data_IF_786342699642
#
_entry.id   IF_786342699642
#
_cell.length_a   1.000
_cell.length_b   1.000
_cell.length_c   1.000
_cell.angle_alpha   90.00
_cell.angle_beta   90.00
_cell.angle_gamma   90.00
#
_symmetry.space_group_name_H-M   'P 1'
#
loop_
_entity.id
_entity.type
_entity.pdbx_description
1 polymer ?
#
# COMPACT_ATOMS: atom_id res chain seq x y z
N UNK A 1 1.24 16.83 -3.19
CA UNK A 1 1.90 16.18 -2.14
C UNK A 1 1.86 17.74 -0.47
N UNK A 2 2.19 18.43 -0.73
CA UNK A 2 3.23 19.41 0.28
C UNK A 2 1.70 20.19 0.88
N UNK A 3 0.44 19.69 0.37
CA UNK A 3 -0.51 20.71 1.38
C UNK A 3 -1.18 19.27 1.92
N UNK A 4 -0.95 17.90 2.01
CA UNK A 4 -1.34 17.16 2.78
C UNK A 4 -1.28 17.23 3.96
N UNK A 5 -2.31 16.31 4.79
CA UNK A 5 -2.22 15.90 6.07
C UNK A 5 -1.16 15.18 6.32
N UNK A 6 -0.34 14.30 5.72
CA UNK A 6 0.92 13.95 5.72
C UNK A 6 2.29 14.72 5.72
N UNK A 7 2.28 15.60 5.43
CA UNK A 7 3.57 16.34 4.41
C UNK A 7 4.62 16.69 5.83
N UNK A 8 3.98 17.08 6.69
CA UNK A 8 4.53 18.10 8.09
C UNK A 8 4.85 16.91 8.65
N UNK A 9 3.96 15.70 9.35
CA UNK A 9 4.74 14.54 10.18
C UNK A 9 5.14 13.59 9.79
N UNK A 10 5.52 13.21 7.84
CA UNK A 10 6.22 12.54 6.95
C UNK A 10 7.35 13.32 7.29
N UNK A 11 7.69 14.93 7.46
CA UNK A 11 8.63 15.18 7.12
C UNK A 11 9.90 15.52 9.00
N UNK A 12 8.91 15.39 9.99
CA UNK A 12 9.35 14.93 11.26
C UNK A 12 10.10 13.87 11.59
N UNK A 13 9.83 12.67 10.84
CA UNK A 13 10.11 11.45 10.61
C UNK A 13 11.08 11.38 9.73
N UNK A 14 11.91 12.27 9.13
CA UNK A 14 12.82 11.64 8.17
C UNK A 14 14.08 13.09 8.38
N UNK A 15 15.20 12.86 7.65
CA UNK A 15 16.48 13.73 7.85
C UNK A 15 16.07 15.26 7.55
N UNK A 16 16.40 16.12 7.65
CA UNK A 16 16.39 17.55 7.03
C UNK A 16 17.17 17.12 5.29
N UNK A 17 16.12 18.23 4.41
CA UNK A 17 16.32 17.77 3.17
C UNK A 17 16.02 16.51 2.44
N UNK A 18 15.39 15.93 3.24
CA UNK A 18 15.00 14.45 2.04
C UNK A 18 14.12 14.96 1.60
N UNK A 19 13.10 15.26 1.37
CA UNK A 19 12.21 16.08 0.15
C UNK A 19 12.90 15.95 -0.80
N UNK A 20 13.68 17.34 -0.74
CA UNK A 20 14.72 17.67 -1.89
C UNK A 20 15.63 15.99 -2.65
N UNK A 21 16.15 15.43 -1.58
CA UNK A 21 16.55 14.41 -2.42
C UNK A 21 15.63 13.30 -3.23
N UNK A 22 14.13 13.52 -2.84
CA UNK A 22 13.27 12.62 -3.47
C UNK A 22 13.11 13.57 -4.87
N UNK A 23 12.86 14.56 -4.80
CA UNK A 23 12.71 15.38 -5.82
C UNK A 23 13.75 15.21 -6.82
N UNK A 24 15.04 15.70 -6.92
CA UNK A 24 16.46 15.15 -7.35
C UNK A 24 15.85 13.85 -8.03
N UNK A 25 15.63 12.43 -7.26
CA UNK A 25 15.62 11.19 -7.42
C UNK A 25 14.73 11.15 -8.44
N UNK A 26 13.48 11.71 -8.57
CA UNK A 26 12.10 11.79 -9.44
C UNK A 26 12.81 12.41 -10.73
N UNK A 27 13.34 13.51 -10.46
CA UNK A 27 13.43 14.32 -11.82
C UNK A 27 14.43 13.85 -12.59
N UNK A 28 15.23 12.94 -12.10
CA UNK A 28 16.57 12.23 -13.07
C UNK A 28 16.14 11.19 -13.05
N UNK A 29 15.36 10.09 -12.55
CA UNK A 29 14.84 8.57 -12.89
C UNK A 29 13.67 8.97 -14.43
N UNK A 30 12.81 10.21 -14.17
CA UNK A 30 12.06 10.49 -15.02
C UNK A 30 12.45 10.93 -16.59
N UNK A 31 13.84 11.57 -16.40
CA UNK A 31 14.38 12.44 -17.22
C UNK A 31 14.57 10.88 -18.24
N UNK A 32 15.12 10.02 -17.72
CA UNK A 32 16.42 8.90 -18.29
C UNK A 32 16.14 7.87 -18.95
N UNK A 33 14.94 7.70 -18.77
CA UNK A 33 13.84 6.40 -18.97
C UNK A 33 12.49 6.25 -18.54
N UNK A 34 11.58 4.95 -19.28
CA UNK A 34 10.13 4.99 -18.75
C UNK A 34 10.15 4.70 -17.16
N UNK A 35 9.62 5.62 -16.51
CA UNK A 35 9.29 4.86 -14.62
C UNK A 35 7.69 4.62 -14.70
N UNK A 36 7.40 3.48 -13.93
CA UNK A 36 6.13 3.24 -13.39
C UNK A 36 6.36 4.32 -12.02
N UNK A 37 4.74 4.30 -11.33
CA UNK A 37 3.32 4.76 -12.16
C UNK A 37 4.11 6.14 -12.66
N UNK A 38 3.21 6.55 -13.69
CA UNK A 38 3.31 8.09 -14.14
C UNK A 38 3.66 8.85 -12.70
N UNK A 39 4.61 10.44 -13.40
CA UNK A 39 4.88 10.79 -12.05
C UNK A 39 3.90 11.37 -11.60
N UNK A 40 2.87 11.81 -11.95
CA UNK A 40 1.75 12.79 -11.11
C UNK A 40 1.17 11.53 -10.11
N UNK A 41 0.78 10.38 -10.45
CA UNK A 41 0.45 9.29 -9.46
C UNK A 41 1.63 8.79 -8.65
N UNK A 42 3.08 8.79 -8.54
CA UNK A 42 4.09 8.44 -7.45
C UNK A 42 3.20 8.49 -5.96
N UNK A 43 2.53 9.91 -5.67
CA UNK A 43 2.09 9.75 -4.05
C UNK A 43 0.56 9.85 -4.22
N UNK A 44 -0.10 8.71 -5.13
CA UNK A 44 -1.56 8.47 -5.20
C UNK A 44 -2.41 7.77 -4.01
N UNK A 45 -1.66 7.09 -3.42
CA UNK A 45 -1.68 6.59 -1.98
C UNK A 45 -2.24 7.43 -0.70
N UNK A 46 -0.82 8.41 -0.93
CA UNK A 46 -1.37 9.58 0.13
C UNK A 46 -2.30 11.10 -0.53
N UNK A 47 -2.27 10.78 -1.32
CA UNK A 47 -3.36 11.74 -1.99
C UNK A 47 -4.89 11.29 -1.76
N UNK A 48 -5.14 10.26 -2.17
CA UNK A 48 -6.59 9.50 -2.15
C UNK A 48 -6.99 9.17 -0.71
N UNK A 49 -6.00 9.00 -0.04
CA UNK A 49 -6.26 8.66 1.53
C UNK A 49 -5.87 9.62 2.93
N UNK A 50 -5.97 10.52 2.91
CA UNK A 50 -5.74 11.40 4.16
C UNK A 50 -5.50 10.44 5.27
N UNK A 51 -4.53 11.29 6.19
CA UNK A 51 -3.98 10.37 7.33
C UNK A 51 -5.30 10.37 8.04
N UNK A 52 -5.90 11.57 8.11
CA UNK A 52 -7.36 11.71 9.49
C UNK A 52 -8.41 10.56 9.22
N UNK A 53 -7.90 9.33 7.21
CA UNK A 53 -8.97 8.66 6.99
C UNK A 53 -8.35 7.78 7.30
N UNK A 54 -6.94 7.14 7.62
CA UNK A 54 -6.72 5.72 7.46
C UNK A 54 -6.98 4.87 8.30
N UNK A 55 -7.63 3.71 8.13
CA UNK A 55 -8.19 2.55 8.82
C UNK A 55 -7.47 1.68 8.87
N UNK A 56 -6.99 1.25 7.22
CA UNK A 56 -6.45 -0.22 7.50
C UNK A 56 -5.09 0.32 6.50
N UNK A 57 -3.92 -0.12 6.28
CA UNK A 57 -2.65 0.01 5.79
C UNK A 57 -2.64 -1.47 4.97
N UNK A 58 -2.65 -1.40 3.69
CA UNK A 58 -1.84 -2.94 2.74
C UNK A 58 -0.47 -2.68 2.07
N UNK A 59 0.21 -3.11 2.75
CA UNK A 59 1.83 -2.77 2.38
C UNK A 59 2.25 -3.79 1.20
N UNK A 60 2.31 -2.98 -0.18
CA UNK A 60 3.07 -3.58 -1.17
C UNK A 60 4.37 -3.31 -1.55
N UNK A 61 5.15 -4.06 -1.93
CA UNK A 61 6.69 -4.05 -2.53
C UNK A 61 7.16 -2.89 -3.70
N UNK A 62 6.63 -2.71 -4.80
CA UNK A 62 6.66 -1.57 -5.53
C UNK A 62 6.00 -2.00 -6.48
N UNK A 63 5.56 -0.92 -7.72
CA UNK A 63 4.98 -0.67 -8.72
C UNK A 63 4.89 -2.40 -9.17
N UNK A 64 3.95 -2.47 -10.02
CA UNK A 64 4.01 -3.28 -11.71
C UNK A 64 4.89 -2.46 -12.74
N UNK A 65 5.63 -3.19 -12.88
CA UNK A 65 6.89 -2.67 -13.95
C UNK A 65 6.35 -2.99 -15.81
N UNK A 66 4.79 -3.07 -15.78
CA UNK A 66 4.42 -3.42 -17.00
C UNK A 66 3.50 -1.66 -17.46
N UNK A 67 3.54 -1.95 -18.58
CA UNK A 67 2.87 -0.65 -19.24
C UNK A 67 1.68 -0.65 -19.07
N UNK A 68 1.19 0.68 -18.65
CA UNK A 68 -0.35 0.68 -17.80
C UNK A 68 -0.79 0.32 -16.80
N UNK A 69 -0.28 -0.38 -15.90
CA UNK A 69 -0.39 -1.48 -14.26
C UNK A 69 -0.66 -0.56 -13.69
N UNK A 70 0.77 0.36 -13.35
CA UNK A 70 0.83 0.83 -12.25
C UNK A 70 -0.12 2.71 -12.11
N UNK A 71 -0.87 2.06 -10.88
CA UNK A 71 -2.07 3.62 -10.63
C UNK A 71 -1.16 4.43 -9.09
N UNK A 72 0.00 3.89 -8.93
CA UNK A 72 -0.05 4.44 -7.55
C UNK A 72 -0.37 4.01 -6.18
N UNK A 73 -1.34 2.82 -6.46
CA UNK A 73 -1.96 2.29 -5.45
C UNK A 73 -1.50 0.93 -5.26
N UNK A 74 -1.09 0.36 -4.48
CA UNK A 74 -0.32 -0.84 -4.13
C UNK A 74 -1.11 -2.39 -4.80
N UNK A 75 -1.15 -3.12 -5.34
CA UNK A 75 -1.36 -4.03 -6.07
C UNK A 75 -2.85 -3.48 -6.98
N UNK A 76 -3.26 -2.54 -7.28
CA UNK A 76 -4.21 -1.90 -8.11
C UNK A 76 -3.41 -1.91 -9.41
N UNK A 77 -4.65 -2.11 -10.56
CA UNK A 77 -4.50 -1.58 -11.92
C UNK A 77 -5.80 -1.22 -12.46
N UNK A 78 -5.92 -0.45 -13.62
CA UNK A 78 -7.15 0.03 -14.14
C UNK A 78 -8.15 -1.27 -14.04
N UNK A 79 -9.03 -0.94 -14.49
CA UNK A 79 -10.03 -2.02 -15.35
C UNK A 79 -9.98 -2.73 -16.48
N UNK A 80 -9.68 -1.75 -17.02
CA UNK A 80 -9.42 -2.03 -18.59
C UNK A 80 -7.34 -2.75 -18.93
N UNK A 81 -6.94 -3.06 -17.47
CA UNK A 81 -5.98 -4.25 -17.51
C UNK A 81 -5.94 -5.44 -16.67
N UNK A 82 -5.92 -6.66 -17.31
CA UNK A 82 -6.17 -8.07 -16.86
C UNK A 82 -5.67 -7.74 -15.66
N UNK A 83 -6.18 -8.37 -14.33
CA UNK A 83 -5.59 -8.44 -12.76
C UNK A 83 -3.87 -9.34 -12.90
N UNK A 84 -3.40 -8.76 -12.46
CA UNK A 84 -2.09 -9.55 -12.21
C UNK A 84 -2.59 -10.63 -11.07
N UNK A 85 -1.07 -11.45 -11.25
CA UNK A 85 -1.48 -12.70 -10.42
C UNK A 85 -1.42 -12.43 -9.11
N UNK A 86 -0.80 -11.80 -7.97
CA UNK A 86 -1.00 -11.64 -7.08
C UNK A 86 -2.53 -10.87 -6.86
N UNK A 87 -2.80 -9.74 -7.53
CA UNK A 87 -4.03 -9.36 -7.60
C UNK A 87 -5.31 -10.33 -7.84
N UNK A 88 -5.33 -11.36 -8.35
CA UNK A 88 -5.88 -12.40 -9.13
C UNK A 88 -6.75 -13.14 -7.64
N UNK A 89 -4.91 -13.23 -7.36
CA UNK A 89 -5.32 -14.25 -5.70
C UNK A 89 -5.81 -13.56 -4.40
N UNK A 90 -5.59 -12.14 -4.68
CA UNK A 90 -6.25 -10.93 -3.69
C UNK A 90 -7.45 -11.38 -3.56
N UNK A 91 -8.30 -11.09 -4.95
CA UNK A 91 -9.59 -11.16 -5.46
C UNK A 91 -10.07 -12.35 -4.84
N UNK A 92 -9.81 -13.44 -5.15
CA UNK A 92 -10.31 -15.02 -5.13
C UNK A 92 -10.55 -15.03 -3.43
N UNK A 93 -9.28 -14.80 -2.71
CA UNK A 93 -9.59 -14.92 -1.16
C UNK A 93 -10.87 -14.04 -0.89
N UNK A 94 -10.60 -12.64 -1.30
CA UNK A 94 -11.78 -11.64 -1.29
C UNK A 94 -13.02 -12.54 -1.46
N UNK A 95 -13.20 -13.22 -2.34
CA UNK A 95 -14.32 -14.13 -3.02
C UNK A 95 -14.86 -14.91 -1.86
N UNK A 96 -13.74 -15.89 -1.21
CA UNK A 96 -13.82 -16.90 -0.47
C UNK A 96 -14.56 -16.48 1.00
N UNK A 97 -13.73 -15.11 1.31
CA UNK A 97 -14.33 -14.86 2.78
C UNK A 97 -14.99 -13.72 2.45
N UNK A 98 -15.35 -12.98 1.80
CA UNK A 98 -16.80 -12.33 1.59
C UNK A 98 -17.79 -11.61 1.07
N UNK A 99 -17.08 -12.30 -0.33
CA UNK A 99 -17.60 -11.86 -1.40
C UNK A 99 -17.23 -11.27 -2.66
N UNK A 100 -17.69 -11.17 -3.88
CA UNK A 100 -17.05 -10.86 -5.31
C UNK A 100 -17.11 -9.90 -5.51
N UNK A 101 -15.92 -9.19 -5.70
CA UNK A 101 -15.49 -7.88 -6.23
C UNK A 101 -15.04 -8.15 -7.83
N UNK A 102 -16.06 -7.02 -8.90
CA UNK A 102 -15.76 -7.20 -10.02
C UNK A 102 -14.47 -6.35 -10.77
N UNK A 103 -14.68 -5.21 -10.28
CA UNK A 103 -13.02 -4.24 -10.46
C UNK A 103 -11.81 -4.51 -9.97
N UNK A 104 -11.06 -4.34 -10.74
CA UNK A 104 -9.36 -4.94 -10.60
C UNK A 104 -8.81 -3.39 -10.29
N UNK A 105 -9.70 -2.21 -10.24
CA UNK A 105 -9.53 -1.19 -9.41
C UNK A 105 -9.51 -1.20 -7.85
N UNK A 106 -8.49 -0.68 -6.93
CA UNK A 106 -8.96 -0.44 -5.98
C UNK A 106 -8.92 0.62 -5.24
N UNK A 107 -9.24 1.94 -6.44
CA UNK A 107 -9.58 3.15 -5.72
C UNK A 107 -10.49 3.12 -5.09
N UNK A 108 -11.80 2.35 -5.04
CA UNK A 108 -12.65 2.50 -4.02
C UNK A 108 -12.33 1.94 -2.46
N UNK A 109 -11.04 0.96 -2.70
CA UNK A 109 -10.70 0.79 -0.89
C UNK A 109 -9.83 1.93 -0.79
N UNK A 110 -9.28 2.71 -0.90
CA UNK A 110 -8.47 3.71 -0.72
C UNK A 110 -9.41 5.20 -0.60
N UNK A 111 -10.57 5.15 -1.21
CA UNK A 111 -11.48 6.35 -0.96
C UNK A 111 -12.16 6.15 0.26
N UNK A 112 -12.07 4.65 1.42
CA UNK A 112 -12.81 4.29 2.13
C UNK A 112 -11.86 4.31 3.49
N UNK A 113 -10.64 4.67 3.66
CA UNK A 113 -9.57 4.94 4.27
C UNK A 113 -8.94 3.52 4.02
N UNK A 114 -8.48 2.78 3.13
CA UNK A 114 -7.74 1.63 3.04
C UNK A 114 -6.64 2.47 2.17
N UNK A 115 -5.06 2.42 3.33
CA UNK A 115 -3.99 2.98 2.52
C UNK A 115 -2.93 1.97 1.90
N UNK A 116 -3.12 2.17 0.41
CA UNK A 116 -2.92 0.99 -0.63
C UNK A 116 -1.26 1.53 -0.85
N UNK A 117 0.09 1.09 0.09
CA UNK A 117 1.11 1.73 0.02
C UNK A 117 2.46 0.53 -0.67
N UNK A 118 3.12 1.11 -1.54
CA UNK A 118 4.09 0.38 -1.44
C UNK A 118 5.41 0.43 -0.81
N UNK A 119 6.22 -0.23 -0.92
CA UNK A 119 7.25 0.51 -0.08
C UNK A 119 8.61 1.26 -0.93
N UNK A 120 8.46 0.86 -1.95
CA UNK A 120 9.40 2.12 -3.05
C UNK A 120 7.87 2.51 -4.18
N UNK A 121 8.03 3.78 -4.32
CA UNK A 121 6.81 4.35 -4.98
C UNK A 121 7.08 4.27 -6.54
N UNK A 122 8.28 4.30 -6.99
CA UNK A 122 8.82 4.41 -8.61
C UNK A 122 9.52 3.12 -9.01
N UNK A 123 9.55 2.51 -10.03
CA UNK A 123 9.65 1.31 -11.04
C UNK A 123 10.37 1.26 -12.26
N UNK A 124 11.91 1.35 -12.33
CA UNK A 124 11.98 1.58 -14.03
C UNK A 124 10.97 0.60 -15.12
N UNK A 125 10.51 0.77 -16.37
CA UNK A 125 9.98 -0.30 -16.88
C UNK A 125 10.51 -1.56 -16.98
N UNK A 126 10.00 -2.64 -16.89
CA UNK A 126 10.65 -3.89 -16.71
C UNK A 126 12.01 -4.22 -16.06
N UNK A 127 11.81 -3.76 -14.90
CA UNK A 127 13.09 -4.22 -14.20
C UNK A 127 12.41 -4.37 -13.10
N UNK A 128 11.37 -5.30 -12.27
CA UNK A 128 11.19 -5.64 -11.00
C UNK A 128 12.36 -4.88 -9.85
N UNK A 129 11.96 -4.36 -8.68
CA UNK A 129 12.61 -3.87 -7.66
C UNK A 129 14.08 -3.07 -8.29
N UNK A 130 13.91 -2.55 -9.12
CA UNK A 130 15.18 -1.63 -9.95
C UNK A 130 15.17 -0.59 -9.41
N UNK A 131 14.03 0.08 -8.63
CA UNK A 131 14.49 1.17 -7.36
C UNK A 131 14.65 1.15 -6.26
N UNK A 132 14.47 -0.60 -5.36
CA UNK A 132 14.44 -0.86 -4.23
C UNK A 132 16.64 -0.50 -3.36
N UNK A 133 15.88 0.29 -2.49
CA UNK A 133 17.44 0.24 -2.06
C UNK A 133 17.69 1.85 -1.94
N UNK A 134 17.07 2.72 -3.06
CA UNK A 134 17.37 4.02 -3.18
C UNK A 134 17.03 5.15 -2.71
N UNK A 135 15.77 5.70 -2.22
CA UNK A 135 15.42 6.85 -1.95
C UNK A 135 13.96 6.24 -1.11
N UNK A 136 13.13 5.27 -1.72
CA UNK A 136 11.96 5.28 -1.15
C UNK A 136 11.38 4.72 0.59
N UNK A 137 12.60 3.57 0.92
CA UNK A 137 12.31 2.75 2.19
C UNK A 137 12.13 3.79 3.19
N UNK A 138 13.29 4.70 3.47
CA UNK A 138 13.50 5.51 4.87
C UNK A 138 11.93 6.56 4.17
N UNK A 139 11.34 6.90 2.89
CA UNK A 139 10.06 7.75 3.39
C UNK A 139 9.05 6.88 3.43
N UNK A 140 9.18 5.83 3.38
CA UNK A 140 7.75 4.81 3.60
C UNK A 140 7.69 4.04 4.78
N UNK A 141 8.93 3.74 5.01
CA UNK A 141 8.64 3.38 6.59
C UNK A 141 8.24 4.96 7.69
N UNK A 142 8.72 6.32 7.14
CA UNK A 142 8.23 7.19 7.79
C UNK A 142 6.50 7.35 7.62
N UNK A 143 6.11 6.77 6.60
CA UNK A 143 4.37 6.84 6.50
C UNK A 143 3.86 5.76 7.47
N UNK A 144 4.99 4.49 7.60
CA UNK A 144 3.96 3.95 8.29
C UNK A 144 4.54 4.30 10.31
N UNK A 145 5.56 4.73 10.51
CA UNK A 145 5.52 5.29 11.63
C UNK A 145 4.53 6.51 12.20
N UNK A 146 4.21 7.88 10.93
CA UNK A 146 3.26 8.38 11.40
C UNK A 146 1.67 8.02 11.29
N UNK A 147 1.26 6.72 10.97
CA UNK A 147 0.18 5.71 11.04
C UNK A 147 0.47 5.77 12.59
N UNK A 148 1.43 4.33 12.70
CA UNK A 148 1.61 4.12 13.96
C UNK A 148 1.51 5.10 15.25
N UNK A 149 1.71 6.51 14.97
CA UNK A 149 1.48 7.45 15.88
C UNK A 149 0.05 7.90 16.27
N UNK A 150 -1.13 7.23 15.01
CA UNK A 150 -2.41 7.63 15.36
C UNK A 150 -3.03 6.78 16.63
N UNK A 151 -3.73 8.02 17.49
CA UNK A 151 -4.31 7.13 18.63
C UNK A 151 -5.30 6.75 18.16
N UNK A 152 -5.88 6.32 17.09
CA UNK A 152 -7.33 5.78 16.68
C UNK A 152 -6.68 4.41 16.35
N UNK A 153 -7.10 3.10 16.97
CA UNK A 153 -6.63 1.99 16.20
C UNK A 153 -6.75 1.79 14.32
N UNK A 154 -5.92 1.09 14.03
CA UNK A 154 -5.17 0.82 12.27
C UNK A 154 -5.37 -0.69 12.32
N UNK A 155 -5.78 -0.91 11.04
CA UNK A 155 -5.53 -2.41 10.75
C UNK A 155 -4.44 -2.80 9.75
N UNK A 156 -3.41 -3.21 10.41
CA UNK A 156 -2.11 -3.10 8.96
C UNK A 156 -2.12 -4.96 8.83
N UNK A 157 -2.05 -4.95 7.47
CA UNK A 157 -2.76 -5.94 6.58
C UNK A 157 -0.81 -6.18 6.21
N UNK A 158 -0.49 -7.10 6.50
CA UNK A 158 1.70 -7.47 5.98
C UNK A 158 1.63 -8.88 5.40
N UNK A 159 1.35 -8.16 4.14
CA UNK A 159 1.29 -10.42 3.59
C UNK A 159 3.15 -10.32 2.67
N UNK A 160 3.47 -11.71 3.00
CA UNK A 160 4.66 -12.02 2.80
C UNK A 160 5.62 -11.33 3.71
N UNK A 161 7.31 -11.88 3.21
CA UNK A 161 8.51 -11.95 4.19
C UNK A 161 8.87 -10.72 4.49
N UNK A 162 8.66 -9.69 3.27
CA UNK A 162 9.46 -8.55 2.76
C UNK A 162 8.60 -7.28 3.86
N UNK A 163 7.03 -7.35 3.81
CA UNK A 163 6.33 -6.59 4.42
C UNK A 163 6.25 -6.98 5.94
N UNK A 164 6.29 -8.20 6.25
CA UNK A 164 6.42 -8.68 7.54
C UNK A 164 7.62 -8.04 8.76
N UNK A 165 8.56 -7.80 7.74
CA UNK A 165 9.74 -7.20 8.60
C UNK A 165 9.44 -5.97 9.08
N UNK A 166 8.21 -4.94 8.54
CA UNK A 166 7.86 -3.88 8.62
C UNK A 166 7.00 -4.01 9.97
N UNK A 167 6.77 -4.54 10.21
CA UNK A 167 6.27 -5.24 11.80
C UNK A 167 7.06 -4.35 13.07
N UNK A 168 7.69 -4.22 12.64
CA UNK A 168 8.75 -3.87 13.80
C UNK A 168 8.75 -1.84 14.21
N UNK A 169 8.13 -1.77 13.51
CA UNK A 169 7.70 0.08 12.81
C UNK A 169 6.26 0.11 13.58
N UNK A 170 5.30 -0.71 14.14
CA UNK A 170 4.14 -1.26 14.46
C UNK A 170 4.10 -1.59 15.79
N UNK A 171 4.15 -0.62 16.70
CA UNK A 171 4.75 -0.45 18.37
C UNK A 171 3.55 0.10 19.15
N UNK A 172 2.57 0.45 18.34
CA UNK A 172 1.40 0.97 19.23
C UNK A 172 0.01 -0.32 19.31
N UNK A 173 0.25 -0.58 20.81
CA UNK A 173 -0.80 -1.66 21.09
C UNK A 173 -2.13 -1.98 20.77
N UNK A 174 -2.70 -0.65 20.64
CA UNK A 174 -3.81 -0.45 19.89
C UNK A 174 -4.51 -1.31 18.41
N UNK A 175 -2.93 -1.14 17.91
CA UNK A 175 -3.15 -1.52 16.24
C UNK A 175 -3.59 -2.92 16.29
N UNK A 176 -4.31 -3.56 14.81
CA UNK A 176 -4.08 -5.00 14.49
C UNK A 176 -2.96 -5.00 13.51
N UNK A 177 -2.31 -6.32 13.94
CA UNK A 177 -1.41 -6.42 12.63
C UNK A 177 -1.64 -7.69 12.01
N UNK A 178 -2.59 -8.19 10.69
CA UNK A 178 -3.02 -9.38 10.38
C UNK A 178 -1.63 -9.45 9.09
N UNK A 179 -1.00 -11.14 9.65
CA UNK A 179 0.06 -11.34 8.53
C UNK A 179 -0.19 -12.55 8.01
N UNK A 180 0.10 -12.77 7.21
CA UNK A 180 -0.09 -14.37 6.09
C UNK A 180 1.25 -14.44 5.10
N UNK A 181 1.38 -15.61 4.35
CA UNK A 181 1.83 -15.53 3.31
C UNK A 181 2.01 -14.21 2.37
N UNK A 182 2.40 -14.41 0.92
CA UNK A 182 2.16 -13.68 -0.13
C UNK A 182 1.07 -13.82 -0.56
N UNK A 183 0.39 -13.42 -1.74
CA UNK A 183 -0.62 -13.49 -2.57
C UNK A 183 -0.10 -14.16 -4.04
N UNK A 184 1.28 -13.73 -3.83
CA UNK A 184 2.11 -14.45 -5.32
C UNK A 184 1.55 -16.09 -5.75
N UNK A 185 0.99 -16.43 -6.95
CA UNK A 185 1.36 -17.57 -7.06
C UNK A 185 2.42 -19.03 -6.54
N UNK A 186 3.88 -18.13 -5.88
CA UNK A 186 5.09 -19.02 -5.52
C UNK A 186 4.94 -18.98 -4.14
N UNK A 187 3.69 -18.35 -3.31
CA UNK A 187 3.73 -18.60 -2.02
C UNK A 187 2.66 -18.63 -1.06
N UNK A 188 1.42 -17.86 -2.20
CA UNK A 188 -0.12 -18.04 -1.87
C UNK A 188 -0.92 -19.43 -0.86
N UNK A 189 -0.25 -20.99 -0.82
CA UNK A 189 -0.70 -22.05 -0.48
C UNK A 189 0.39 -22.05 0.91
N UNK A 190 1.19 -21.35 1.31
CA UNK A 190 1.69 -20.73 2.69
C UNK A 190 1.02 -20.25 3.67
N UNK A 191 -0.19 -20.07 3.70
CA UNK A 191 -1.01 -19.41 4.16
C UNK A 191 -1.79 -18.42 3.94
N UNK A 192 -1.96 -17.66 2.81
CA UNK A 192 -2.37 -16.53 2.07
C UNK A 192 -3.82 -17.06 1.71
N UNK A 193 -4.06 -18.21 1.98
CA UNK A 193 -5.51 -19.20 1.22
C UNK A 193 -6.02 -19.42 2.67
N UNK A 194 -7.42 -19.01 2.82
CA UNK A 194 -8.24 -18.99 3.88
C UNK A 194 -7.70 -18.40 5.58
N UNK A 195 -6.86 -17.17 5.30
CA UNK A 195 -6.43 -16.45 6.02
C UNK A 195 -7.06 -15.15 6.49
N UNK A 196 -8.56 -14.53 5.36
CA UNK A 196 -9.54 -14.18 5.59
C UNK A 196 -9.43 -13.02 6.41
N UNK A 197 -8.40 -11.88 5.49
CA UNK A 197 -7.69 -10.43 5.98
C UNK A 197 -8.63 -9.76 5.92
N UNK A 198 -10.09 -9.62 5.11
CA UNK A 198 -11.18 -8.75 4.93
C UNK A 198 -12.38 -8.66 6.28
N UNK A 199 -12.39 -9.29 5.83
CA UNK A 199 -13.58 -10.11 7.32
C UNK A 199 -13.17 -9.57 8.68
N UNK A 200 -11.49 -10.36 8.50
CA UNK A 200 -11.05 -10.00 10.05
C UNK A 200 -10.72 -8.74 10.21
N UNK A 201 -10.33 -7.29 9.13
CA UNK A 201 -10.40 -6.10 9.76
C UNK A 201 -11.74 -5.83 9.72
N UNK A 202 -12.69 -6.18 9.39
CA UNK A 202 -13.91 -5.27 9.47
C UNK A 202 -14.34 -5.41 10.61
N UNK A 203 -13.93 -6.86 11.63
CA UNK A 203 -14.44 -7.16 12.55
C UNK A 203 -13.52 -6.56 13.98
N UNK A 204 -12.35 -6.17 13.56
CA UNK A 204 -11.33 -4.63 14.44
C UNK A 204 -11.82 -3.84 14.27
N UNK A 205 -12.15 -3.21 13.19
CA UNK A 205 -13.10 -2.25 13.01
C UNK A 205 -14.62 -1.90 13.48
N UNK A 206 -15.28 -2.71 13.75
CA UNK A 206 -16.51 -2.82 14.12
C UNK A 206 -16.06 -2.76 15.80
N UNK A 207 -15.30 -3.71 16.36
CA UNK A 207 -15.18 -3.21 17.79
C UNK A 207 -14.50 -2.41 18.22
N UNK A 208 -14.11 -1.27 17.50
CA UNK A 208 -12.79 -0.12 17.56
C UNK A 208 -14.21 1.19 17.36
N UNK A 209 -15.21 0.95 17.08
CA UNK A 209 -16.60 2.15 16.73
C UNK A 209 -15.81 2.88 15.52
N UNK A 210 -16.06 1.97 14.86
CA UNK A 210 -15.26 2.52 13.38
C UNK A 210 -16.19 1.64 12.37
N UNK A 211 -16.89 2.54 11.03
CA UNK A 211 -17.15 1.95 10.09
C UNK A 211 -16.32 1.06 9.44
N UNK A 212 -17.05 0.26 9.05
CA UNK A 212 -16.13 -1.21 7.93
C UNK A 212 -15.93 -0.79 6.98
N UNK A 213 -14.99 -1.61 6.19
CA UNK A 213 -14.84 -1.10 4.73
C UNK A 213 -15.43 -1.92 3.84
N UNK A 214 -16.37 -1.60 2.79
CA UNK A 214 -17.49 -1.95 2.00
C UNK A 214 -16.30 -2.62 0.76
N UNK A 215 -15.57 -3.60 0.83
CA UNK A 215 -14.64 -4.75 -0.24
C UNK A 215 -14.86 -4.52 -1.23
N UNK A 216 -15.93 -4.92 -1.22
CA UNK A 216 -17.16 -5.42 -2.42
C UNK A 216 -17.00 -4.13 -4.01
N UNK A 217 -16.97 -2.96 -3.42
CA UNK A 217 -17.62 -2.01 -4.05
C UNK A 217 -16.25 -1.40 -4.88
#
# INVERSE_FOLDING_TARGET
>A
MQHSSWHALIKEQLPEGYFGKINQFMEQVYAQGIVYPPKEKVFQALLTTPLEEVKVVILGQDPYHGPGQAQGLSFSVPDSIPAPPSLQNILKELSDDIGVKKSHDLTSWAKQGVLLLNACLTVPAGQANGHAGQIWEPFTDAVIRVVNNLDRPVVFVLWGAYARKKKVLVTNPHHLIIESAHPSPLSVYRGFWGSKPFSKANAFLKETGQEPIDWLR
#
